data_IF_422581061942
#
_entry.id   IF_422581061942
#
_cell.length_a   1.000
_cell.length_b   1.000
_cell.length_c   1.000
_cell.angle_alpha   90.00
_cell.angle_beta   90.00
_cell.angle_gamma   90.00
#
_symmetry.space_group_name_H-M   'P 1'
#
loop_
_entity.id
_entity.type
_entity.pdbx_description
1 polymer ?
#
# COMPACT_ATOMS: atom_id res chain seq x y z
N UNK A 1 5.64 13.16 -5.44
CA UNK A 1 6.00 15.28 -5.55
C UNK A 1 5.11 15.88 -4.93
N UNK A 2 5.59 17.05 -4.32
CA UNK A 2 5.21 18.55 -3.76
C UNK A 2 4.77 19.50 -4.99
N UNK A 3 3.91 20.12 -5.08
CA UNK A 3 4.22 21.35 -5.90
C UNK A 3 4.68 21.14 -7.29
N UNK A 4 5.50 19.98 -7.67
CA UNK A 4 5.79 19.27 -8.61
C UNK A 4 8.00 19.31 -8.64
N UNK A 5 7.95 18.96 -7.13
CA UNK A 5 9.26 18.93 -6.63
C UNK A 5 9.23 17.51 -6.22
N UNK A 6 10.49 17.09 -6.42
CA UNK A 6 10.62 15.50 -5.88
C UNK A 6 10.67 15.26 -4.55
N UNK A 7 10.55 14.75 -3.62
CA UNK A 7 9.81 14.93 -2.25
C UNK A 7 9.83 13.13 -1.71
N UNK A 8 10.71 13.12 -0.14
CA UNK A 8 10.51 11.68 -0.10
C UNK A 8 9.48 11.74 1.01
N UNK A 9 9.09 10.54 1.09
CA UNK A 9 7.88 10.22 1.73
C UNK A 9 8.13 9.95 2.90
N UNK A 10 7.26 10.24 4.08
CA UNK A 10 7.14 10.83 5.64
C UNK A 10 7.27 9.11 5.71
N UNK A 11 6.29 8.13 5.25
CA UNK A 11 5.48 7.16 5.91
C UNK A 11 5.50 6.45 4.46
N UNK A 12 5.92 4.80 4.01
CA UNK A 12 5.77 3.94 3.35
C UNK A 12 4.51 3.15 3.97
N UNK A 13 3.54 2.93 2.70
CA UNK A 13 2.70 1.91 3.16
C UNK A 13 2.61 0.77 2.53
N UNK A 14 2.50 -0.46 3.44
CA UNK A 14 2.24 -1.65 2.94
C UNK A 14 0.09 -1.83 3.36
N UNK A 15 -0.30 -1.98 1.50
CA UNK A 15 -1.36 -2.64 2.37
C UNK A 15 -1.69 -3.68 0.90
N UNK A 16 -3.16 -4.41 1.24
CA UNK A 16 -3.51 -5.34 0.16
C UNK A 16 -4.38 -4.82 -1.11
N UNK A 17 -3.67 -4.77 -2.09
CA UNK A 17 -4.43 -4.64 -3.13
C UNK A 17 -5.84 -4.72 -3.31
N UNK A 18 -6.05 -6.17 -2.89
CA UNK A 18 -7.71 -6.50 -2.69
C UNK A 18 -8.44 -5.54 -1.68
N UNK A 19 -7.51 -4.69 -1.31
CA UNK A 19 -8.39 -3.79 0.13
C UNK A 19 -9.64 -3.18 -1.01
N UNK A 20 -10.30 -2.26 -0.16
CA UNK A 20 -11.48 -0.96 -0.19
C UNK A 20 -10.48 0.01 -0.36
N UNK A 21 -10.29 0.75 -1.53
CA UNK A 21 -9.79 1.85 -1.94
C UNK A 21 -9.99 2.67 -0.67
N UNK A 22 -11.15 3.15 -0.14
CA UNK A 22 -11.17 3.91 0.89
C UNK A 22 -10.67 3.04 2.61
N UNK A 23 -10.59 2.07 2.51
CA UNK A 23 -10.34 1.13 3.58
C UNK A 23 -8.59 1.72 3.51
N UNK A 24 -8.03 1.79 2.52
CA UNK A 24 -6.59 1.96 2.53
C UNK A 24 -6.60 3.52 2.77
N UNK A 25 -7.06 4.51 2.07
CA UNK A 25 -7.04 6.00 2.47
C UNK A 25 -7.76 6.22 4.14
N UNK A 26 -8.05 5.31 4.61
CA UNK A 26 -9.05 5.86 5.83
C UNK A 26 -7.29 5.56 6.85
N UNK A 27 -6.81 4.21 6.22
CA UNK A 27 -5.88 4.02 7.09
C UNK A 27 -4.36 4.93 7.13
N UNK A 28 -4.38 5.59 5.92
CA UNK A 28 -3.29 6.53 5.84
C UNK A 28 -3.59 8.01 6.47
N UNK A 29 -5.15 8.32 6.41
CA UNK A 29 -5.58 9.63 7.38
C UNK A 29 -5.40 8.94 8.73
N UNK A 30 -6.41 7.86 8.89
CA UNK A 30 -5.99 7.10 10.83
C UNK A 30 -4.90 7.56 11.13
N UNK A 31 -3.59 7.25 10.37
CA UNK A 31 -1.75 7.58 10.72
C UNK A 31 -1.59 8.99 10.68
N UNK A 32 -2.23 9.32 9.37
CA UNK A 32 -2.03 11.24 9.90
C UNK A 32 -2.46 11.62 11.12
N UNK A 33 -3.21 11.40 11.84
CA UNK A 33 -3.63 11.65 13.24
C UNK A 33 -3.87 10.86 14.05
N UNK A 34 -2.22 10.15 13.89
CA UNK A 34 -2.28 9.45 15.56
C UNK A 34 -3.21 8.20 16.04
N UNK A 35 -4.13 7.78 14.95
CA UNK A 35 -4.80 6.95 15.59
C UNK A 35 -4.47 5.43 15.26
N UNK A 36 -4.46 4.22 15.93
CA UNK A 36 -4.82 2.96 15.56
C UNK A 36 -6.08 2.05 14.75
N UNK A 37 -6.77 2.60 14.92
CA UNK A 37 -8.07 2.32 14.40
C UNK A 37 -8.62 3.15 13.10
N UNK A 38 -9.28 2.94 11.95
CA UNK A 38 -9.50 3.68 10.95
C UNK A 38 -11.32 3.53 10.74
N UNK A 39 -11.79 2.68 11.19
CA UNK A 39 -13.60 3.08 11.01
C UNK A 39 -14.25 4.25 11.02
N UNK A 40 -13.82 5.41 12.06
CA UNK A 40 -14.56 6.40 12.05
C UNK A 40 -14.10 7.43 11.12
N UNK A 41 -12.59 7.12 10.14
CA UNK A 41 -12.04 7.99 9.57
C UNK A 41 -12.82 7.56 8.02
N UNK A 42 -13.11 6.41 8.10
CA UNK A 42 -13.79 4.95 6.81
C UNK A 42 -15.15 5.81 6.16
N UNK A 43 -16.32 5.79 8.14
CA UNK A 43 -17.73 6.45 8.16
C UNK A 43 -17.60 8.14 7.63
N UNK A 44 -15.82 8.79 7.92
CA UNK A 44 -16.34 10.32 7.39
C UNK A 44 -16.18 10.31 6.08
N UNK A 45 -15.39 8.81 5.55
CA UNK A 45 -15.24 9.76 4.08
C UNK A 45 -15.80 9.25 3.06
N UNK A 46 -17.18 8.41 3.71
CA UNK A 46 -18.25 7.92 3.18
C UNK A 46 -19.17 8.82 3.39
N UNK A 47 -19.44 9.99 4.36
CA UNK A 47 -20.15 11.15 4.67
C UNK A 47 -19.74 12.13 5.19
N UNK A 48 -19.01 12.49 5.07
CA UNK A 48 -18.53 14.33 5.43
C UNK A 48 -16.98 13.97 5.52
N UNK A 49 -16.78 14.18 3.91
CA UNK A 49 -15.04 14.41 3.28
C UNK A 49 -14.54 15.78 4.19
N UNK A 50 -15.30 16.87 4.34
CA UNK A 50 -14.97 18.15 4.60
C UNK A 50 -14.61 18.18 6.38
N UNK A 51 -15.63 17.35 6.75
CA UNK A 51 -15.22 17.28 8.29
C UNK A 51 -13.73 16.69 8.75
N UNK A 52 -13.68 15.41 7.69
CA UNK A 52 -12.26 14.86 7.79
C UNK A 52 -10.97 15.55 7.55
N UNK A 53 -11.23 16.50 6.37
CA UNK A 53 -10.04 17.74 5.72
C UNK A 53 -9.99 19.07 6.93
N UNK A 54 -11.00 19.19 7.66
CA UNK A 54 -11.00 19.86 8.44
C UNK A 54 -10.53 19.66 10.12
N UNK A 55 -10.62 17.94 10.07
CA UNK A 55 -9.77 17.54 11.38
C UNK A 55 -8.31 17.27 10.83
N UNK A 56 -8.15 17.06 9.67
CA UNK A 56 -6.64 16.60 9.20
C UNK A 56 -5.63 18.18 8.69
N UNK A 57 -6.48 19.68 8.62
CA UNK A 57 -5.99 20.56 9.00
C UNK A 57 -5.19 21.20 10.39
N UNK A 58 -6.71 20.73 11.13
CA UNK A 58 -6.47 21.40 12.45
C UNK A 58 -5.33 20.51 13.49
N UNK A 59 -4.70 19.42 13.11
CA UNK A 59 -3.69 18.68 13.38
C UNK A 59 -2.42 19.17 13.31
N UNK A 60 -2.49 20.14 11.78
CA UNK A 60 -0.94 20.05 11.70
C UNK A 60 -0.37 19.46 11.19
N UNK A 61 -1.05 18.46 10.23
CA UNK A 61 -0.86 16.77 9.83
C UNK A 61 -0.85 16.59 8.26
N UNK A 62 -1.07 17.79 7.39
CA UNK A 62 -2.10 17.77 6.32
C UNK A 62 -0.62 17.66 5.48
N UNK A 63 0.50 18.06 5.72
CA UNK A 63 1.65 17.81 5.08
C UNK A 63 2.60 16.69 4.95
N UNK A 64 1.74 15.73 5.74
CA UNK A 64 2.46 14.04 5.71
C UNK A 64 2.29 13.82 4.51
N UNK A 65 3.42 12.87 4.43
CA UNK A 65 3.71 12.27 3.01
C UNK A 65 3.34 10.77 2.52
N UNK A 66 3.16 10.34 1.48
CA UNK A 66 2.94 8.32 1.70
C UNK A 66 3.40 8.27 0.33
N UNK A 67 4.63 7.05 0.91
CA UNK A 67 4.47 6.41 -0.43
C UNK A 67 3.35 5.18 -0.34
N UNK A 68 2.75 5.17 -1.66
CA UNK A 68 1.79 4.30 -1.29
C UNK A 68 2.33 3.50 -3.02
N UNK A 69 2.52 2.01 -3.12
CA UNK A 69 2.74 1.28 -4.27
C UNK A 69 1.69 1.78 -5.31
N UNK A 70 0.83 1.70 -5.55
CA UNK A 70 -0.43 1.69 -6.51
C UNK A 70 -0.36 3.46 -6.75
N UNK A 71 0.04 4.09 -6.45
CA UNK A 71 0.84 6.02 -6.82
C UNK A 71 2.03 5.85 -7.22
N UNK A 72 3.04 5.43 -6.63
CA UNK A 72 4.41 5.80 -6.40
C UNK A 72 5.24 4.65 -7.67
N UNK A 73 4.86 4.44 -8.02
CA UNK A 73 5.10 3.10 -9.19
C UNK A 73 4.68 3.12 -10.81
N UNK A 74 5.46 3.32 -11.73
CA UNK A 74 4.72 3.19 -13.21
C UNK A 74 3.78 2.07 -13.55
N UNK A 75 2.80 1.82 -13.05
CA UNK A 75 2.29 0.72 -13.32
C UNK A 75 1.89 0.58 -14.75
N UNK A 76 2.29 1.70 -15.49
CA UNK A 76 1.42 1.72 -16.65
C UNK A 76 2.63 0.74 -17.65
N UNK A 77 4.00 0.73 -17.19
CA UNK A 77 5.11 0.22 -17.79
C UNK A 77 4.77 -1.42 -17.45
N UNK A 78 4.02 -1.80 -16.98
CA UNK A 78 3.78 -3.52 -16.12
C UNK A 78 2.07 -3.61 -16.82
N UNK A 79 0.96 -3.32 -16.48
CA UNK A 79 -0.47 -3.60 -16.60
C UNK A 79 -1.16 -3.43 -17.25
N UNK A 80 -1.07 -2.42 -18.22
CA UNK A 80 -1.98 -1.65 -18.78
C UNK A 80 -2.94 -2.00 -19.89
N UNK A 81 -2.44 -3.04 -20.36
CA UNK A 81 -2.51 -3.87 -21.59
C UNK A 81 -3.41 -5.08 -21.55
N UNK A 82 -3.36 -5.74 -19.93
CA UNK A 82 -3.91 -7.23 -19.71
C UNK A 82 -5.01 -6.70 -18.52
N UNK A 83 -6.05 -7.09 -18.57
CA UNK A 83 -7.34 -7.42 -17.52
C UNK A 83 -7.26 -8.84 -17.18
N UNK A 84 -7.87 -9.17 -16.06
CA UNK A 84 -7.74 -10.91 -15.41
C UNK A 84 -9.15 -11.03 -16.17
N UNK A 85 -9.31 -11.97 -16.83
CA UNK A 85 -10.35 -12.70 -17.66
C UNK A 85 -11.56 -12.95 -16.35
N UNK A 86 -11.67 -12.62 -15.12
CA UNK A 86 -12.74 -12.25 -14.71
C UNK A 86 -12.74 -11.03 -13.98
N UNK A 87 -12.41 -10.04 -14.19
CA UNK A 87 -12.21 -8.61 -13.54
C UNK A 87 -13.35 -7.95 -14.59
N UNK A 88 -14.94 -7.76 -14.17
CA UNK A 88 -15.59 -6.51 -14.53
C UNK A 88 -15.71 -5.19 -13.31
N UNK A 89 -15.67 -3.95 -13.87
CA UNK A 89 -15.76 -3.09 -13.55
C UNK A 89 -16.99 -2.70 -12.16
N UNK A 90 -16.80 -3.18 -11.24
CA UNK A 90 -17.89 -3.54 -10.13
C UNK A 90 -18.90 -1.94 -10.13
N UNK A 91 -18.92 -1.08 -11.10
CA UNK A 91 -20.01 -0.18 -10.92
C UNK A 91 -20.74 -0.72 -11.95
N UNK A 92 -20.18 -0.52 -12.88
CA UNK A 92 -20.86 -0.86 -14.01
C UNK A 92 -21.30 -2.62 -14.74
N UNK A 93 -20.52 -3.47 -14.03
CA UNK A 93 -20.51 -4.94 -14.95
C UNK A 93 -20.14 -5.15 -16.10
N UNK A 94 -19.11 -4.39 -16.60
CA UNK A 94 -18.69 -4.17 -18.17
C UNK A 94 -16.76 -4.71 -17.75
N UNK A 95 -16.42 -5.03 -18.98
CA UNK A 95 -15.15 -5.05 -18.57
C UNK A 95 -14.62 -3.93 -19.12
N UNK A 96 -13.20 -3.35 -18.17
CA UNK A 96 -12.97 -2.04 -18.60
C UNK A 96 -11.70 -2.34 -20.00
N UNK A 97 -11.74 -1.24 -20.23
CA UNK A 97 -11.31 -0.86 -21.54
C UNK A 97 -9.47 -1.16 -21.31
N UNK A 98 -8.88 -1.96 -22.28
CA UNK A 98 -7.59 -2.31 -22.29
C UNK A 98 -6.81 -1.36 -22.88
N UNK A 99 -5.70 -0.79 -22.45
CA UNK A 99 -4.99 -0.22 -22.99
C UNK A 99 -4.24 -0.58 -24.08
N UNK A 100 -3.96 0.25 -25.28
CA UNK A 100 -3.47 0.39 -26.75
C UNK A 100 -1.93 0.87 -26.82
N UNK A 101 -1.62 1.97 -25.77
CA UNK A 101 -0.52 2.67 -25.85
C UNK A 101 1.04 1.71 -26.89
N UNK A 102 0.92 0.65 -27.28
CA UNK A 102 1.56 -0.09 -27.61
C UNK A 102 3.53 -0.65 -27.04
N UNK A 103 3.26 0.42 -25.64
CA UNK A 103 4.61 0.45 -25.34
C UNK A 103 4.91 -0.95 -24.81
N UNK A 104 6.38 -1.02 -24.74
CA UNK A 104 7.02 -2.31 -24.33
C UNK A 104 6.78 -2.88 -22.57
N UNK A 105 6.74 -3.58 -22.59
CA UNK A 105 6.38 -4.18 -20.86
C UNK A 105 7.13 -4.50 -20.15
N UNK A 106 6.94 -4.10 -18.66
CA UNK A 106 8.71 -4.63 -18.26
C UNK A 106 8.34 -5.08 -16.98
N UNK A 107 8.51 -6.42 -16.64
CA UNK A 107 8.07 -7.63 -16.17
C UNK A 107 9.53 -7.77 -14.87
N UNK A 108 9.75 -9.06 -14.45
CA UNK A 108 10.04 -8.80 -13.18
C UNK A 108 11.55 -9.71 -14.03
N UNK A 109 11.30 -10.36 -15.05
CA UNK A 109 11.97 -11.25 -15.87
C UNK A 109 12.81 -10.17 -16.95
N UNK A 110 11.97 -9.07 -17.12
CA UNK A 110 12.76 -8.36 -18.43
C UNK A 110 13.95 -8.17 -18.69
N UNK A 111 15.41 -8.43 -19.46
CA UNK A 111 16.07 -7.73 -19.61
C UNK A 111 16.09 -6.60 -20.01
N UNK A 112 17.51 -5.50 -18.90
CA UNK A 112 18.55 -6.23 -18.34
C UNK A 112 18.06 -6.59 -16.88
N UNK A 113 18.86 -7.98 -16.24
CA UNK A 113 18.51 -7.93 -14.55
C UNK A 113 19.71 -7.65 -13.92
N UNK A 114 19.50 -6.98 -12.89
CA UNK A 114 20.26 -7.41 -11.48
C UNK A 114 20.86 -8.45 -11.05
N UNK A 115 21.78 -8.59 -9.95
CA UNK A 115 22.24 -9.69 -9.59
C UNK A 115 21.45 -10.36 -8.87
N UNK A 116 20.18 -10.25 -8.28
CA UNK A 116 19.07 -10.94 -8.13
C UNK A 116 18.41 -11.79 -9.05
N UNK A 117 18.52 -11.27 -10.23
CA UNK A 117 17.97 -11.68 -11.57
C UNK A 117 16.68 -11.12 -11.59
N UNK A 118 16.32 -9.75 -11.26
CA UNK A 118 15.29 -8.66 -11.12
C UNK A 118 15.60 -7.98 -12.20
N UNK A 119 14.55 -7.98 -13.16
CA UNK A 119 14.55 -6.64 -14.30
C UNK A 119 14.89 -5.49 -13.40
N UNK A 120 15.77 -4.79 -14.55
CA UNK A 120 16.05 -3.09 -13.68
C UNK A 120 15.02 -2.05 -14.28
N UNK A 121 13.90 -2.97 -15.25
CA UNK A 121 13.00 -2.00 -15.83
C UNK A 121 11.67 -2.13 -15.21
N UNK A 122 11.91 -3.02 -14.04
CA UNK A 122 10.30 -3.48 -12.89
C UNK A 122 10.44 -2.94 -11.88
N UNK A 123 9.56 -1.98 -11.41
CA UNK A 123 9.41 -1.18 -10.56
C UNK A 123 8.61 -1.78 -9.25
N UNK A 124 8.05 -3.33 -9.41
CA UNK A 124 6.80 -3.78 -8.84
C UNK A 124 7.87 -4.88 -7.74
N UNK A 125 8.97 -5.28 -7.76
CA UNK A 125 9.86 -5.73 -7.35
C UNK A 125 11.04 -5.29 -6.44
N UNK A 126 10.77 -3.50 -6.23
CA UNK A 126 11.78 -3.13 -5.76
C UNK A 126 11.45 -2.58 -4.60
N UNK A 127 10.65 -3.09 -3.67
CA UNK A 127 10.28 -2.64 -2.75
C UNK A 127 11.23 -2.57 -1.66
N UNK A 128 12.05 -3.32 -1.44
CA UNK A 128 13.17 -3.57 -0.39
C UNK A 128 14.25 -2.65 -0.87
N UNK A 129 14.88 -2.81 -2.14
CA UNK A 129 15.82 -1.69 -2.96
C UNK A 129 15.31 0.13 -2.57
N UNK A 130 14.12 -0.12 -2.76
CA UNK A 130 13.72 1.52 -1.96
C UNK A 130 13.37 1.59 -0.91
N UNK A 131 12.85 1.06 0.04
CA UNK A 131 12.86 1.17 1.36
C UNK A 131 14.38 0.97 1.85
N UNK A 132 14.97 0.06 1.40
CA UNK A 132 16.77 0.52 2.17
C UNK A 132 17.47 1.69 1.40
N UNK A 133 17.25 2.23 0.50
CA UNK A 133 17.55 3.23 -0.46
C UNK A 133 17.42 4.51 0.64
N UNK A 134 15.43 4.69 0.56
CA UNK A 134 14.96 5.85 1.57
C UNK A 134 15.60 5.78 3.18
N UNK A 135 15.35 4.98 3.53
CA UNK A 135 16.24 4.31 5.43
C UNK A 135 17.64 5.02 5.31
N UNK A 136 18.32 4.95 4.14
CA UNK A 136 19.48 5.52 4.14
C UNK A 136 20.37 7.06 4.46
N UNK A 137 19.35 7.72 3.46
CA UNK A 137 19.38 8.76 3.41
C UNK A 137 17.89 9.80 4.33
N UNK A 138 17.02 8.83 4.48
CA UNK A 138 16.38 9.94 5.81
C UNK A 138 16.40 8.77 6.64
N UNK A 139 16.41 9.38 7.96
CA UNK A 139 16.07 8.56 8.74
C UNK A 139 15.17 8.95 10.16
N UNK A 140 13.96 9.35 9.10
CA UNK A 140 12.65 9.81 10.00
C UNK A 140 11.80 8.80 9.02
N UNK A 141 11.88 7.93 8.49
CA UNK A 141 11.05 7.10 7.59
C UNK A 141 10.34 6.25 8.60
N UNK A 142 9.12 5.99 8.42
CA UNK A 142 7.99 4.81 8.83
C UNK A 142 7.53 4.06 7.79
N UNK A 143 6.73 2.79 8.62
CA UNK A 143 6.36 2.27 7.85
C UNK A 143 4.94 2.32 8.62
N UNK A 144 3.72 2.62 7.45
CA UNK A 144 1.60 2.59 8.31
C UNK A 144 1.91 1.21 7.75
N UNK A 145 1.06 0.12 8.16
CA UNK A 145 1.03 -0.97 7.97
C UNK A 145 -0.71 -1.15 7.50
N UNK A 146 -1.58 -0.72 6.65
CA UNK A 146 -3.11 -0.55 6.56
C UNK A 146 -3.65 -1.97 6.31
N UNK A 147 -4.11 -2.50 7.35
CA UNK A 147 -4.52 -3.96 7.39
C UNK A 147 -5.82 -3.91 7.50
N UNK A 148 -6.22 -4.69 6.02
CA UNK A 148 -7.60 -4.59 5.68
C UNK A 148 -8.62 -5.46 6.20
N UNK A 149 -9.84 -5.00 6.18
CA UNK A 149 -11.18 -5.22 7.37
C UNK A 149 -11.10 -7.35 7.42
N UNK A 150 -11.06 -7.63 6.24
CA UNK A 150 -10.34 -9.05 6.32
C UNK A 150 -9.27 -9.76 6.89
N UNK A 151 -8.36 -8.86 7.14
CA UNK A 151 -6.87 -9.39 7.44
C UNK A 151 -6.35 -10.12 6.55
N UNK A 152 -6.35 -9.65 5.26
CA UNK A 152 -5.99 -10.73 4.05
C UNK A 152 -4.63 -11.00 3.80
N UNK A 153 -3.99 -9.07 3.64
CA UNK A 153 -2.88 -8.54 4.53
C UNK A 153 -1.41 -9.97 4.94
N UNK A 154 -2.17 -10.38 5.66
CA UNK A 154 -1.21 -11.13 6.31
C UNK A 154 -1.39 -13.08 5.64
N UNK A 155 -2.48 -12.33 4.48
CA UNK A 155 -2.03 -14.04 3.90
C UNK A 155 -1.55 -13.84 2.62
N UNK A 156 -0.54 -12.68 2.32
CA UNK A 156 0.03 -11.94 1.14
C UNK A 156 1.70 -12.04 1.27
N UNK A 157 2.36 -13.34 0.95
CA UNK A 157 3.41 -13.45 0.98
C UNK A 157 4.35 -11.83 1.09
N UNK A 158 4.55 -11.30 0.12
CA UNK A 158 4.86 -9.78 -0.32
C UNK A 158 4.60 -8.82 0.48
N UNK A 159 3.34 -8.68 1.30
CA UNK A 159 3.30 -7.95 2.25
C UNK A 159 3.97 -8.70 3.66
N UNK A 160 4.05 -9.40 3.93
CA UNK A 160 4.84 -9.85 5.08
C UNK A 160 6.13 -9.79 4.74
N UNK A 161 6.76 -9.87 3.43
CA UNK A 161 8.23 -9.62 3.47
C UNK A 161 8.47 -7.57 3.49
N UNK A 162 7.46 -6.46 3.17
CA UNK A 162 7.82 -5.80 3.07
C UNK A 162 7.39 -5.34 4.69
N UNK A 163 6.81 -6.23 5.29
CA UNK A 163 6.93 -5.84 6.91
C UNK A 163 7.81 -6.37 7.99
N UNK A 164 8.90 -7.55 7.41
CA UNK A 164 9.93 -8.20 7.49
C UNK A 164 11.45 -6.95 7.78
N UNK A 165 11.31 -6.62 6.16
CA UNK A 165 12.51 -5.79 5.98
C UNK A 165 12.48 -4.97 6.42
N UNK A 166 11.36 -3.86 6.71
CA UNK A 166 10.98 -2.84 6.81
C UNK A 166 11.48 -2.91 8.85
N UNK A 167 11.43 -3.83 9.35
CA UNK A 167 11.84 -4.57 10.72
C UNK A 167 12.75 -4.48 10.71
N UNK A 168 13.59 -5.27 9.85
CA UNK A 168 14.90 -5.90 9.65
C UNK A 168 15.67 -4.54 9.34
N UNK A 169 15.79 -3.45 9.27
CA UNK A 169 16.31 -2.13 8.88
C UNK A 169 15.73 -0.78 9.58
N UNK A 170 15.35 -1.49 10.69
CA UNK A 170 15.05 -0.65 11.52
C UNK A 170 13.76 0.33 11.88
N UNK A 171 13.11 0.25 10.56
CA UNK A 171 12.07 1.38 10.18
C UNK A 171 11.04 1.22 11.07
N UNK A 172 10.35 1.85 12.49
CA UNK A 172 9.80 2.35 12.86
C UNK A 172 8.21 1.70 11.87
N UNK A 173 7.39 0.90 12.72
CA UNK A 173 6.15 0.26 12.28
C UNK A 173 5.05 0.49 13.05
N UNK A 174 3.56 1.55 12.25
CA UNK A 174 2.71 1.88 13.11
C UNK A 174 1.13 0.83 12.25
N UNK A 175 0.72 0.04 13.01
CA UNK A 175 -0.44 -0.49 12.45
C UNK A 175 -1.82 0.06 12.47
N UNK A 176 -2.84 0.19 11.10
CA UNK A 176 -3.90 0.50 11.28
C UNK A 176 -4.91 -0.43 10.45
N UNK A 177 -5.58 -1.06 11.66
CA UNK A 177 -6.83 -2.27 11.30
C UNK A 177 -8.05 -1.11 11.64
N UNK A 178 -9.21 -2.04 11.28
CA UNK A 178 -10.30 -1.21 10.83
C UNK A 178 -10.92 -0.87 12.61
N UNK A 179 -10.90 -1.76 13.61
CA UNK A 179 -11.70 -1.32 15.07
C UNK A 179 -11.27 -2.94 15.57
N UNK A 180 -11.18 -2.77 16.86
CA UNK A 180 -10.83 -3.89 17.84
C UNK A 180 -11.97 -4.86 17.34
N UNK A 181 -12.99 -5.13 17.42
CA UNK A 181 -14.38 -5.59 17.43
C UNK A 181 -13.85 -6.45 15.71
N UNK A 182 -13.26 -5.94 14.89
CA UNK A 182 -12.94 -7.08 13.99
C UNK A 182 -11.55 -7.31 14.29
N UNK A 183 -10.77 -6.94 14.54
CA UNK A 183 -9.58 -7.58 15.34
C UNK A 183 -9.86 -9.14 16.02
N UNK A 184 -10.95 -9.20 17.30
CA UNK A 184 -11.29 -9.85 17.76
C UNK A 184 -12.14 -10.66 17.37
N UNK A 185 -12.78 -10.73 16.22
CA UNK A 185 -13.19 -11.47 15.55
C UNK A 185 -12.60 -12.22 14.32
N UNK A 186 -11.48 -12.32 13.80
CA UNK A 186 -10.73 -12.58 13.35
C UNK A 186 -8.83 -13.26 14.29
N UNK A 187 -9.45 -13.13 15.16
CA UNK A 187 -7.93 -13.42 16.59
C UNK A 187 -7.71 -14.66 16.50
N UNK A 188 -8.31 -15.97 16.12
CA UNK A 188 -8.15 -17.26 15.75
C UNK A 188 -7.50 -17.91 14.76
N UNK A 189 -7.96 -16.77 13.72
CA UNK A 189 -7.22 -17.08 12.60
C UNK A 189 -6.55 -16.27 12.45
N UNK A 190 -5.57 -15.16 12.99
CA UNK A 190 -4.53 -14.62 12.86
C UNK A 190 -3.03 -15.37 13.94
N UNK A 191 -3.75 -16.29 14.94
CA UNK A 191 -2.72 -16.74 15.95
C UNK A 191 -2.33 -18.15 14.73
N UNK A 192 -3.27 -18.49 13.94
CA UNK A 192 -2.61 -19.65 13.43
C UNK A 192 -2.18 -19.51 11.95
N UNK A 193 -1.70 -18.58 11.76
CA UNK A 193 -0.89 -17.54 10.61
C UNK A 193 0.19 -18.20 9.95
N UNK A 194 -0.10 -18.81 9.10
CA UNK A 194 1.50 -20.11 8.91
C UNK A 194 2.22 -19.37 7.48
N UNK A 195 3.56 -19.19 7.24
CA UNK A 195 4.52 -18.21 6.41
C UNK A 195 4.15 -18.50 5.42
N UNK A 196 4.49 -20.32 5.17
CA UNK A 196 4.68 -21.13 4.65
C UNK A 196 2.75 -21.29 3.60
N UNK A 197 2.20 -21.05 4.29
CA UNK A 197 0.81 -21.03 3.59
C UNK A 197 0.05 -19.73 2.58
N UNK A 198 0.98 -18.65 3.13
CA UNK A 198 0.74 -17.53 2.21
C UNK A 198 0.77 -17.32 0.75
N UNK A 199 0.32 -16.86 -0.14
CA UNK A 199 0.02 -16.36 -1.35
C UNK A 199 1.20 -16.08 -1.94
N UNK A 200 2.19 -16.05 -3.11
CA UNK A 200 2.61 -15.12 -3.52
C UNK A 200 2.02 -13.82 -4.26
#
# INVERSE_FOLDING_TARGET
MMNGACSLPDAMVTHNWGNLFRDLVAGICADAHGLSEYALVSELLDRDVVALESMLANSGKIQKTYWVCAFCIAQHSCVCHSISARDVDPVHGTEPPTCDCGWPKCFNDTPEVDALGRSVHCELNKFDDMMGHIARIYDQIEQVIVVDSKFDLFSLAWCVAEVAEAFRIGIPQNMKIKCGQVLHAFEERLRLLKVQEMKA
#
